data_IF_092411700691
#
_entry.id   IF_092411700691
#
_cell.length_a   1.000
_cell.length_b   1.000
_cell.length_c   1.000
_cell.angle_alpha   90.00
_cell.angle_beta   90.00
_cell.angle_gamma   90.00
#
_symmetry.space_group_name_H-M   'P 1'
#
loop_
_entity.id
_entity.type
_entity.pdbx_description
1 polymer ?
#
# COMPACT_ATOMS: atom_id res chain seq x y z
N UNK A 1 -4.64 22.87 7.68
CA UNK A 1 -5.85 22.13 8.78
C UNK A 1 -6.77 23.50 9.29
N UNK A 2 -5.88 24.83 9.39
CA UNK A 2 -7.35 25.59 9.88
C UNK A 2 -8.06 26.08 8.75
N UNK A 3 -7.92 26.11 7.70
CA UNK A 3 -8.71 26.17 6.29
C UNK A 3 -9.88 24.51 5.78
N UNK A 4 -9.48 23.79 6.11
CA UNK A 4 -10.14 22.55 6.53
C UNK A 4 -11.28 22.09 7.93
N UNK A 5 -10.67 23.52 8.84
CA UNK A 5 -12.29 23.57 9.96
C UNK A 5 -11.24 22.97 10.85
N UNK A 6 -10.69 22.34 11.35
CA UNK A 6 -9.61 22.25 12.03
C UNK A 6 -8.19 23.06 12.49
N UNK A 7 -8.90 24.21 13.28
CA UNK A 7 -7.63 25.05 13.56
C UNK A 7 -6.88 25.24 14.99
N UNK A 8 -7.42 24.03 15.72
CA UNK A 8 -6.51 23.50 16.90
C UNK A 8 -6.12 22.26 16.57
N UNK A 9 -6.47 21.43 15.48
CA UNK A 9 -6.31 20.34 14.84
C UNK A 9 -6.94 19.35 15.67
N UNK A 10 -6.32 17.83 15.73
CA UNK A 10 -7.70 17.21 16.36
C UNK A 10 -6.73 15.98 16.81
N UNK A 11 -7.19 14.76 17.03
CA UNK A 11 -6.85 13.46 17.50
C UNK A 11 -6.71 12.25 16.20
N UNK A 12 -6.06 11.70 16.68
CA UNK A 12 -5.71 10.30 15.79
C UNK A 12 -4.49 9.27 16.55
N UNK A 13 -5.29 8.08 16.39
CA UNK A 13 -4.05 7.00 16.28
C UNK A 13 -3.83 6.52 15.03
N UNK A 14 -2.37 6.50 14.86
CA UNK A 14 -1.84 5.43 13.67
C UNK A 14 -1.15 4.30 14.27
N UNK A 15 -2.09 3.43 13.04
CA UNK A 15 -1.82 1.73 13.53
C UNK A 15 -0.74 1.75 12.45
N UNK A 16 -0.33 0.41 13.03
CA UNK A 16 0.48 -0.39 11.66
C UNK A 16 1.00 -1.73 12.65
N UNK A 17 1.67 -2.76 11.00
CA UNK A 17 2.76 -3.58 11.92
C UNK A 17 3.98 -3.54 12.77
N UNK A 18 4.59 -4.09 13.20
CA UNK A 18 6.03 -3.97 13.76
C UNK A 18 6.58 -5.18 13.59
N UNK A 19 6.91 -6.23 12.76
CA UNK A 19 7.34 -7.26 12.39
C UNK A 19 6.75 -7.57 11.10
N UNK A 20 6.16 -6.90 9.68
CA UNK A 20 5.91 -7.08 8.75
C UNK A 20 7.01 -6.70 7.84
N UNK A 21 7.25 -5.28 7.76
CA UNK A 21 8.11 -4.25 7.02
C UNK A 21 9.13 -3.78 7.85
N UNK A 22 10.43 -3.66 6.80
CA UNK A 22 11.64 -3.20 7.22
C UNK A 22 11.48 -1.28 7.97
N UNK A 23 11.02 -1.32 9.34
CA UNK A 23 10.75 -0.28 9.75
C UNK A 23 10.02 0.12 10.41
N UNK A 24 8.79 -0.36 10.10
CA UNK A 24 7.56 -0.74 10.33
C UNK A 24 6.78 0.44 11.72
N UNK A 25 7.19 -0.01 12.54
CA UNK A 25 6.95 0.48 14.14
C UNK A 25 7.97 2.06 14.00
N UNK A 26 9.04 2.23 13.53
CA UNK A 26 9.62 3.70 13.33
C UNK A 26 9.50 4.54 12.75
N UNK A 27 8.73 3.50 10.98
CA UNK A 27 8.03 4.91 10.47
C UNK A 27 6.71 5.38 10.33
N UNK A 28 6.29 4.78 11.63
CA UNK A 28 4.46 5.22 12.35
C UNK A 28 4.67 6.66 13.09
N UNK A 29 6.36 5.89 14.29
CA UNK A 29 6.41 6.84 14.97
C UNK A 29 7.07 8.47 14.66
N UNK A 30 7.47 7.79 13.27
CA UNK A 30 8.50 8.85 12.41
C UNK A 30 6.90 10.33 11.78
N UNK A 31 6.16 9.51 11.40
CA UNK A 31 4.79 9.85 10.82
C UNK A 31 3.98 10.81 11.63
N UNK A 32 3.68 10.34 13.20
CA UNK A 32 3.59 10.62 14.28
C UNK A 32 4.06 12.01 14.85
N UNK A 33 5.33 11.90 14.88
CA UNK A 33 6.07 12.91 15.50
C UNK A 33 6.05 14.24 14.44
N UNK A 34 6.08 14.01 13.07
CA UNK A 34 5.96 14.90 11.97
C UNK A 34 4.30 15.10 12.30
N UNK A 35 3.36 14.70 11.75
CA UNK A 35 1.91 15.46 12.75
C UNK A 35 1.85 16.15 13.70
N UNK A 36 2.68 15.73 15.06
CA UNK A 36 2.16 16.42 16.09
C UNK A 36 3.32 17.77 15.72
N UNK A 37 4.12 17.82 15.16
CA UNK A 37 4.67 18.93 14.98
C UNK A 37 3.45 20.13 13.71
N UNK A 38 2.94 19.49 13.43
CA UNK A 38 2.07 20.26 12.49
C UNK A 38 0.14 20.39 13.06
N UNK A 39 0.54 20.59 14.33
CA UNK A 39 -0.90 20.58 15.28
C UNK A 39 -1.94 19.31 14.95
N UNK A 40 -1.53 18.16 14.73
CA UNK A 40 -1.77 16.70 15.02
C UNK A 40 -1.60 15.99 16.40
N UNK A 41 -2.49 15.48 16.75
CA UNK A 41 -2.20 14.75 18.36
C UNK A 41 -2.12 13.58 18.23
N UNK A 42 -1.12 13.16 17.58
CA UNK A 42 -0.81 11.48 17.25
C UNK A 42 -0.90 10.87 18.78
N UNK A 43 -1.43 9.67 18.76
CA UNK A 43 -0.72 8.21 19.43
C UNK A 43 -0.59 6.82 18.38
N UNK A 44 0.34 6.53 18.52
CA UNK A 44 1.13 5.19 17.63
C UNK A 44 1.03 4.18 18.48
N UNK A 45 0.53 2.93 17.55
CA UNK A 45 0.15 1.49 17.72
C UNK A 45 0.59 1.04 17.04
N UNK A 46 1.97 0.38 17.54
CA UNK A 46 2.37 -0.92 16.72
C UNK A 46 1.94 -2.22 17.11
N UNK A 47 1.45 -2.90 16.29
CA UNK A 47 1.19 -4.45 16.39
C UNK A 47 2.24 -5.77 16.05
N UNK A 48 2.00 -7.07 16.44
CA UNK A 48 2.14 -8.55 15.01
C UNK A 48 1.44 -8.01 13.97
N UNK A 49 1.92 -8.48 12.95
CA UNK A 49 1.18 -8.38 11.71
C UNK A 49 0.13 -9.50 11.65
N UNK A 50 -0.44 -10.53 12.38
CA UNK A 50 -1.31 -11.33 12.80
C UNK A 50 -2.72 -10.97 13.51
N UNK A 51 -2.15 -10.11 14.77
CA UNK A 51 -3.15 -9.64 14.98
C UNK A 51 -3.73 -7.81 14.16
N UNK A 52 -2.76 -7.21 13.39
CA UNK A 52 -3.08 -6.29 12.68
C UNK A 52 -3.91 -6.44 11.80
N UNK A 53 -3.77 -7.39 10.92
CA UNK A 53 -4.23 -7.58 9.88
C UNK A 53 -5.55 -8.30 9.67
N UNK A 54 -6.07 -8.80 10.78
CA UNK A 54 -7.18 -9.26 11.21
C UNK A 54 -8.21 -8.25 11.60
N UNK A 55 -7.51 -6.86 12.83
CA UNK A 55 -8.00 -6.24 12.85
C UNK A 55 -8.61 -4.78 11.84
N UNK A 56 -7.27 -4.84 10.77
CA UNK A 56 -7.40 -4.12 9.43
C UNK A 56 -8.75 -4.29 8.21
N UNK A 57 -8.81 -5.63 8.55
CA UNK A 57 -9.67 -6.14 7.65
C UNK A 57 -11.14 -5.53 8.41
N UNK A 58 -11.01 -5.78 8.98
CA UNK A 58 -12.59 -5.29 9.65
C UNK A 58 -12.63 -3.76 9.73
N UNK A 59 -12.05 -3.01 9.25
CA UNK A 59 -11.60 -1.79 9.48
C UNK A 59 -11.82 -0.82 10.57
N UNK A 60 -11.08 -1.72 11.89
CA UNK A 60 -10.68 -1.16 13.30
C UNK A 60 -10.11 0.07 13.18
N UNK A 61 -9.76 1.11 12.43
CA UNK A 61 -8.79 1.32 12.39
C UNK A 61 -8.72 2.90 11.69
N UNK A 62 -8.78 4.02 11.85
CA UNK A 62 -8.99 5.12 11.11
C UNK A 62 -7.66 5.95 10.01
N UNK A 63 -6.69 5.16 10.58
CA UNK A 63 -5.51 5.33 9.88
C UNK A 63 -4.58 4.54 10.04
N UNK A 64 -3.82 4.03 9.15
CA UNK A 64 -3.03 2.64 8.90
C UNK A 64 -1.88 2.59 8.34
N UNK A 65 -0.74 1.82 8.28
CA UNK A 65 0.77 1.90 7.86
C UNK A 65 -0.16 0.67 7.12
N UNK A 66 0.28 0.35 5.74
CA UNK A 66 0.40 -1.33 4.61
C UNK A 66 1.16 -0.71 3.68
N UNK A 67 1.99 -2.04 3.26
CA UNK A 67 2.37 -1.88 2.07
C UNK A 67 1.76 -2.88 1.11
N UNK A 68 1.91 -2.73 -0.17
CA UNK A 68 1.68 -3.80 -1.11
C UNK A 68 2.66 -4.16 -2.26
N UNK A 69 2.67 -5.65 -2.28
CA UNK A 69 3.58 -6.11 -3.32
C UNK A 69 3.45 -5.75 -4.81
N UNK A 70 4.79 -5.51 -4.99
CA UNK A 70 5.02 -5.84 -7.11
C UNK A 70 3.83 -6.86 -7.64
N UNK A 71 3.51 -6.40 -9.02
CA UNK A 71 2.59 -6.86 -10.14
C UNK A 71 3.57 -6.63 -11.03
N UNK A 72 2.80 -7.47 -12.20
CA UNK A 72 3.08 -7.38 -13.48
C UNK A 72 2.18 -6.62 -13.93
N UNK A 73 0.75 -6.46 -13.43
CA UNK A 73 -0.68 -5.32 -13.77
C UNK A 73 -0.33 -4.49 -12.95
N UNK A 74 0.32 -3.05 -13.53
CA UNK A 74 -0.38 -2.24 -13.19
C UNK A 74 -1.72 -1.76 -12.88
N UNK A 75 -2.44 -2.24 -13.03
CA UNK A 75 -3.98 -2.16 -12.49
C UNK A 75 -4.41 -3.00 -11.67
N UNK A 76 -3.70 -3.95 -11.12
CA UNK A 76 -3.65 -4.97 -10.07
C UNK A 76 -4.16 -4.59 -8.75
N UNK A 77 -3.11 -3.49 -8.18
CA UNK A 77 -2.97 -2.57 -6.97
C UNK A 77 -3.87 -2.04 -6.95
N UNK A 78 -4.27 -0.90 -7.65
CA UNK A 78 -5.71 0.05 -7.53
C UNK A 78 -7.10 -1.09 -7.46
N UNK A 79 -7.15 -2.42 -8.54
CA UNK A 79 -8.40 -3.08 -8.09
C UNK A 79 -8.63 -3.40 -6.58
N UNK A 80 -7.33 -3.67 -5.97
CA UNK A 80 -7.19 -4.76 -4.57
C UNK A 80 -7.57 -3.15 -3.67
N UNK A 81 -6.82 -2.23 -3.67
CA UNK A 81 -6.60 -1.76 -2.43
C UNK A 81 -6.74 0.06 -2.66
N UNK A 82 -7.17 0.20 -3.59
CA UNK A 82 -8.89 1.52 -4.12
C UNK A 82 -9.71 1.49 -4.75
N UNK A 83 -9.79 0.99 -5.60
CA UNK A 83 -11.19 0.63 -6.03
C UNK A 83 -12.40 0.33 -5.29
N UNK A 84 -13.00 0.85 -5.56
CA UNK A 84 -14.70 0.52 -4.28
C UNK A 84 -14.97 -0.76 -4.22
N UNK A 85 -15.10 -1.07 -3.61
CA UNK A 85 -15.79 -2.40 -2.69
C UNK A 85 -17.07 -2.89 -3.54
N UNK A 86 -16.68 -4.26 -4.28
CA UNK A 86 -17.49 -4.84 -5.02
C UNK A 86 -17.38 -6.37 -5.06
N UNK A 87 -18.53 -6.46 -4.55
CA UNK A 87 -18.13 -8.56 -4.51
C UNK A 87 -18.31 -9.19 -5.34
N UNK A 88 -18.99 -8.85 -6.28
CA UNK A 88 -19.59 -9.39 -7.42
C UNK A 88 -18.15 -9.02 -8.34
N UNK A 89 -17.68 -8.31 -8.49
CA UNK A 89 -16.10 -8.09 -9.12
C UNK A 89 -14.78 -8.96 -8.16
N UNK A 90 -15.34 -8.84 -7.25
CA UNK A 90 -13.98 -8.69 -6.50
C UNK A 90 -13.10 -8.22 -5.76
N UNK A 91 -13.43 -6.94 -6.09
CA UNK A 91 -12.67 -5.46 -5.77
C UNK A 91 -12.74 -5.17 -4.42
N UNK A 92 -11.18 -4.12 -4.52
CA UNK A 92 -11.56 -3.54 -2.99
C UNK A 92 -11.11 -4.24 -1.47
N UNK A 93 -10.99 -5.81 -2.41
CA UNK A 93 -11.19 -6.60 -0.82
C UNK A 93 -9.82 -6.50 -0.21
N UNK A 94 -8.70 -5.48 -0.20
CA UNK A 94 -7.66 -4.79 0.22
C UNK A 94 -8.32 -3.36 0.46
N UNK A 95 -8.95 -2.56 0.16
CA UNK A 95 -9.64 -1.27 0.44
C UNK A 95 -9.79 -0.86 2.04
N UNK A 96 -9.20 -0.76 2.87
CA UNK A 96 -9.15 -0.50 3.84
C UNK A 96 -9.56 0.54 4.56
N UNK A 97 -8.93 1.66 3.49
CA UNK A 97 -9.14 2.96 3.86
C UNK A 97 -10.73 3.28 2.90
N UNK A 98 -11.43 2.60 2.60
CA UNK A 98 -12.82 2.50 2.01
C UNK A 98 -13.27 3.77 0.70
N UNK A 99 -11.96 4.24 0.47
CA UNK A 99 -11.52 5.02 -0.85
C UNK A 99 -12.77 4.58 -2.07
N UNK A 100 -13.52 5.54 -2.76
CA UNK A 100 -14.49 5.18 -3.82
C UNK A 100 -14.18 6.51 -4.27
N UNK A 101 -14.04 5.86 -5.99
CA UNK A 101 -14.08 7.28 -6.89
C UNK A 101 -14.62 6.73 -8.50
N UNK A 102 -15.88 6.55 -8.60
CA UNK A 102 -16.67 6.35 -9.66
C UNK A 102 -15.51 6.40 -11.41
N UNK A 103 -15.23 7.30 -11.32
CA UNK A 103 -13.62 7.92 -12.42
C UNK A 103 -13.39 6.89 -12.75
N UNK A 104 -12.45 6.65 -11.32
CA UNK A 104 -11.20 5.37 -11.28
C UNK A 104 -12.01 4.16 -11.27
N UNK A 105 -12.90 3.76 -11.04
CA UNK A 105 -13.26 2.24 -11.28
C UNK A 105 -14.03 2.29 -12.58
N UNK A 106 -14.44 3.08 -13.54
CA UNK A 106 -14.64 3.34 -15.09
C UNK A 106 -13.79 3.09 -15.70
N UNK A 107 -12.23 3.63 -15.24
CA UNK A 107 -11.07 3.92 -15.95
C UNK A 107 -10.70 2.18 -15.88
N UNK A 108 -10.54 1.92 -14.58
CA UNK A 108 -10.39 -0.02 -14.21
C UNK A 108 -11.11 -0.84 -15.39
N UNK A 109 -12.25 -0.46 -15.56
CA UNK A 109 -13.15 -1.82 -16.10
C UNK A 109 -13.01 -0.96 -17.38
N UNK A 110 -12.44 -0.03 -17.88
CA UNK A 110 -12.04 0.00 -19.59
C UNK A 110 -10.76 -0.52 -19.54
N UNK A 111 -9.85 -0.53 -18.65
CA UNK A 111 -8.34 -1.13 -18.53
C UNK A 111 -8.72 -2.59 -18.74
N UNK A 112 -9.33 -3.44 -18.06
CA UNK A 112 -9.35 -4.41 -18.46
C UNK A 112 -10.07 -5.51 -19.32
N UNK A 113 -10.48 -4.27 -20.51
CA UNK A 113 -11.56 -5.19 -22.05
C UNK A 113 -10.54 -4.48 -22.71
N UNK A 114 -9.34 -3.68 -22.61
CA UNK A 114 -8.25 -3.09 -23.48
C UNK A 114 -7.77 -3.71 -24.09
N UNK A 115 -7.58 -4.01 -25.61
CA UNK A 115 -6.65 -4.64 -26.45
C UNK A 115 -5.37 -4.14 -26.26
N UNK A 116 -5.61 -3.04 -26.65
CA UNK A 116 -4.17 -1.89 -27.00
C UNK A 116 -3.77 -1.42 -25.94
N UNK A 117 -2.35 -2.34 -25.92
CA UNK A 117 -1.38 -2.09 -24.25
C UNK A 117 -0.98 -0.75 -24.23
N UNK A 118 -0.75 0.14 -25.35
CA UNK A 118 -0.69 1.74 -24.95
C UNK A 118 -2.10 2.20 -24.44
N UNK A 119 -2.80 2.04 -24.70
CA UNK A 119 -4.12 2.56 -24.54
C UNK A 119 -4.56 2.32 -23.07
N UNK A 120 -4.32 0.88 -22.88
CA UNK A 120 -4.85 0.35 -21.56
C UNK A 120 -3.72 1.10 -20.70
N UNK A 121 -2.45 0.87 -20.92
CA UNK A 121 -1.36 1.67 -19.88
C UNK A 121 -1.89 3.33 -19.87
N UNK A 122 -2.95 4.13 -20.57
CA UNK A 122 -2.87 5.23 -20.23
C UNK A 122 -4.02 5.62 -19.42
N UNK A 123 -5.53 4.88 -19.92
CA UNK A 123 -6.27 3.98 -18.66
C UNK A 123 -5.83 3.76 -16.91
N UNK A 124 -4.85 3.35 -16.98
CA UNK A 124 -4.12 3.12 -15.75
C UNK A 124 -3.82 4.19 -14.84
N UNK A 125 -2.56 4.82 -15.92
CA UNK A 125 -1.77 5.92 -15.33
C UNK A 125 -2.75 7.22 -14.87
N UNK A 126 -4.03 7.43 -15.94
CA UNK A 126 -5.17 8.19 -15.27
C UNK A 126 -6.27 7.99 -14.01
N UNK A 127 -5.85 6.82 -13.78
CA UNK A 127 -6.67 6.12 -12.61
C UNK A 127 -5.31 6.31 -11.49
N UNK A 128 -4.24 6.40 -11.80
CA UNK A 128 -3.42 6.61 -10.40
C UNK A 128 -3.26 7.59 -9.87
N UNK A 129 -3.41 8.68 -11.22
CA UNK A 129 -3.61 10.27 -11.21
C UNK A 129 -4.58 10.80 -10.36
N UNK A 130 -6.00 10.45 -10.50
CA UNK A 130 -6.77 10.68 -9.84
C UNK A 130 -6.50 9.88 -8.65
N UNK A 131 -6.42 9.16 -7.96
CA UNK A 131 -6.15 8.51 -6.83
C UNK A 131 -4.96 9.48 -5.91
N UNK A 132 -3.79 9.94 -6.95
CA UNK A 132 -3.07 10.67 -6.12
C UNK A 132 -3.55 11.99 -5.77
N UNK A 133 -4.79 12.74 -6.99
CA UNK A 133 -4.88 14.31 -7.02
C UNK A 133 -5.97 14.10 -5.11
N UNK A 134 -6.46 12.93 -5.55
CA UNK A 134 -7.76 12.23 -3.98
C UNK A 134 -6.60 12.30 -2.74
N UNK A 135 -5.66 12.18 -3.03
CA UNK A 135 -4.62 11.85 -1.65
C UNK A 135 -5.71 10.01 -1.10
N UNK A 136 -5.35 9.28 -2.15
CA UNK A 136 -6.25 8.30 -1.90
C UNK A 136 -5.61 7.68 -0.71
N UNK A 137 -4.55 7.39 -0.70
CA UNK A 137 -3.22 6.99 -0.13
C UNK A 137 -2.40 7.82 0.20
N UNK A 138 -1.33 7.92 1.40
CA UNK A 138 -0.62 8.52 1.56
C UNK A 138 0.94 7.87 0.98
N UNK A 139 1.39 7.82 -0.04
CA UNK A 139 2.43 6.89 -0.60
C UNK A 139 3.99 7.59 0.18
N UNK A 140 4.37 6.57 0.89
CA UNK A 140 6.30 7.06 2.10
C UNK A 140 7.33 6.54 1.35
N UNK A 141 7.34 4.95 1.14
CA UNK A 141 8.43 4.90 0.15
C UNK A 141 7.99 3.65 -0.50
N UNK A 142 9.11 3.51 -1.43
CA UNK A 142 9.35 2.14 -2.13
C UNK A 142 10.30 0.91 -1.10
N UNK A 143 9.72 -0.03 -0.90
CA UNK A 143 10.63 -0.96 -0.29
C UNK A 143 11.88 -1.31 -0.71
N UNK A 144 13.13 -1.19 -0.69
CA UNK A 144 14.01 -2.29 -0.63
C UNK A 144 14.22 -3.71 -0.58
N UNK A 145 14.18 -4.93 -0.89
CA UNK A 145 14.17 -6.07 -0.68
C UNK A 145 15.46 -6.02 -0.79
N UNK A 146 15.90 -6.95 0.52
CA UNK A 146 17.40 -7.71 1.14
C UNK A 146 17.64 -9.19 0.93
N UNK A 147 18.39 -9.73 0.48
CA UNK A 147 18.61 -11.01 0.57
C UNK A 147 19.54 -11.29 1.27
N UNK A 148 19.84 -12.40 2.20
CA UNK A 148 20.79 -12.92 2.95
C UNK A 148 21.10 -14.15 2.70
N UNK A 149 21.96 -14.72 1.75
CA UNK A 149 21.88 -15.66 0.99
C UNK A 149 23.78 -16.29 1.94
N UNK A 150 23.58 -17.82 2.56
CA UNK A 150 24.96 -18.21 2.46
C UNK A 150 25.90 -18.42 1.72
N UNK A 151 27.15 -17.98 1.86
CA UNK A 151 28.43 -17.91 1.20
C UNK A 151 28.19 -18.75 -0.42
N UNK A 152 27.93 -19.52 -0.38
CA UNK A 152 27.86 -21.18 -1.40
C UNK A 152 26.34 -20.80 -2.18
N UNK A 153 25.27 -20.34 -1.67
CA UNK A 153 23.94 -20.09 -2.73
C UNK A 153 24.16 -18.29 -3.00
N UNK A 154 23.61 -18.43 -4.33
CA UNK A 154 23.09 -17.35 -4.83
C UNK A 154 21.85 -17.62 -5.44
N UNK A 155 21.05 -16.50 -5.18
CA UNK A 155 19.76 -16.02 -6.05
C UNK A 155 20.36 -14.87 -6.72
N UNK A 156 19.45 -14.77 -7.92
CA UNK A 156 19.18 -13.89 -8.44
C UNK A 156 18.06 -12.75 -7.99
N UNK A 157 18.10 -11.69 -7.25
CA UNK A 157 16.84 -10.55 -6.86
C UNK A 157 15.92 -10.48 -7.75
N UNK A 158 14.62 -10.49 -7.62
CA UNK A 158 13.54 -10.49 -8.78
C UNK A 158 12.72 -9.00 -8.09
N UNK A 159 11.92 -8.57 -9.23
CA UNK A 159 11.26 -7.38 -9.34
C UNK A 159 9.76 -7.70 -8.52
N UNK A 160 9.49 -9.20 -8.54
CA UNK A 160 8.08 -9.61 -8.17
C UNK A 160 8.05 -10.14 -6.43
N UNK A 161 9.53 -10.20 -6.03
CA UNK A 161 10.32 -9.86 -4.67
C UNK A 161 10.16 -11.90 -4.39
N UNK A 162 9.56 -12.60 -5.14
CA UNK A 162 9.31 -13.85 -5.02
C UNK A 162 10.92 -14.84 -4.75
N UNK A 163 11.09 -15.55 -3.50
CA UNK A 163 11.82 -16.20 -3.03
C UNK A 163 11.52 -17.87 -3.29
N UNK A 164 11.94 -18.34 -4.77
CA UNK A 164 11.73 -20.03 -4.70
C UNK A 164 13.00 -20.53 -4.92
N UNK A 165 12.35 -21.54 -3.86
CA UNK A 165 13.77 -22.36 -4.06
C UNK A 165 14.18 -22.95 -5.59
N UNK A 166 13.22 -23.02 -6.44
CA UNK A 166 13.93 -23.47 -7.79
C UNK A 166 14.98 -22.47 -7.96
N UNK A 167 15.09 -21.01 -7.84
CA UNK A 167 15.84 -19.80 -7.85
C UNK A 167 16.95 -19.85 -7.37
N UNK A 168 17.10 -21.07 -6.90
CA UNK A 168 18.64 -20.78 -5.49
C UNK A 168 19.93 -21.87 -6.32
N UNK A 169 20.93 -21.50 -6.88
CA UNK A 169 21.87 -22.08 -7.62
C UNK A 169 23.15 -22.20 -6.71
N UNK A 170 24.68 -22.85 -6.86
CA UNK A 170 25.63 -22.54 -6.38
C UNK A 170 26.21 -21.44 -6.51
N UNK A 171 26.56 -20.38 -5.33
CA UNK A 171 27.20 -19.56 -5.80
C UNK A 171 28.82 -19.87 -7.08
N UNK A 172 29.19 -19.09 -7.81
CA UNK A 172 30.67 -19.28 -8.43
C UNK A 172 31.95 -18.79 -7.15
N UNK A 173 32.12 -19.53 -7.53
CA UNK A 173 33.49 -19.67 -6.48
C UNK A 173 34.53 -18.30 -6.64
#
# INVERSE_FOLDING_TARGET
LAEAGYPQGFRIQLNGPNDRYVNDARIIQAVGQMWTRIGVRTTVEAQPWTTFIGRAGRADFSSHLIGWGSNPDGSHPLRNILATVTREKGWGSSNRGRYSNPRLDALLDQSLVELDEAKRVQLVIEAQRIAAEDVAVIPLHIQTNIWGMRRHLAHDARNDELTRAQDVRPAAR
#
